data_IF_582830693870
#
_entry.id   IF_582830693870
#
_cell.length_a   1.000
_cell.length_b   1.000
_cell.length_c   1.000
_cell.angle_alpha   90.00
_cell.angle_beta   90.00
_cell.angle_gamma   90.00
#
_symmetry.space_group_name_H-M   'P 1'
#
loop_
_entity.id
_entity.type
_entity.pdbx_description
1 polymer ?
#
# COMPACT_ATOMS: atom_id res chain seq x y z
N UNK A 1 34.41 -21.91 29.27
CA UNK A 1 32.85 -20.88 29.41
C UNK A 1 33.95 -19.35 30.14
N UNK A 2 33.52 -18.36 29.43
CA UNK A 2 34.43 -17.00 29.77
C UNK A 2 33.63 -16.41 30.44
N UNK A 3 32.51 -16.81 31.67
CA UNK A 3 32.14 -16.13 32.51
C UNK A 3 31.34 -14.74 31.85
N UNK A 4 30.92 -14.21 30.82
CA UNK A 4 31.05 -12.80 30.45
C UNK A 4 29.32 -12.78 30.73
N UNK A 5 28.15 -14.21 30.88
CA UNK A 5 26.58 -14.02 31.31
C UNK A 5 26.99 -14.35 32.68
N UNK A 6 25.93 -13.59 33.73
CA UNK A 6 25.52 -13.96 34.58
C UNK A 6 24.72 -13.86 34.95
N UNK A 7 23.85 -14.26 34.47
CA UNK A 7 22.28 -14.56 34.60
C UNK A 7 21.87 -15.80 35.19
N UNK A 8 20.75 -16.24 35.15
CA UNK A 8 20.32 -17.46 35.77
C UNK A 8 20.31 -18.33 34.07
N UNK A 9 20.09 -19.76 34.30
CA UNK A 9 19.85 -20.72 33.44
C UNK A 9 19.09 -19.77 32.21
N UNK A 10 19.22 -19.52 30.81
CA UNK A 10 18.65 -19.76 29.78
C UNK A 10 17.78 -20.60 29.47
N UNK A 11 16.60 -20.60 29.39
CA UNK A 11 15.84 -22.06 28.94
C UNK A 11 14.43 -21.29 27.47
N UNK A 12 14.77 -21.82 26.55
CA UNK A 12 13.97 -21.12 25.51
C UNK A 12 12.95 -22.34 25.33
N UNK A 13 11.97 -21.81 24.96
CA UNK A 13 10.35 -22.30 24.48
C UNK A 13 10.17 -22.18 23.09
N UNK A 14 10.06 -22.72 21.92
CA UNK A 14 9.54 -22.54 20.68
C UNK A 14 8.10 -22.92 20.07
N UNK A 15 7.74 -21.24 19.37
CA UNK A 15 6.29 -21.85 19.23
C UNK A 15 5.99 -21.93 17.33
N UNK A 16 5.24 -22.30 16.32
CA UNK A 16 5.03 -21.94 15.48
C UNK A 16 3.37 -21.73 15.57
N UNK A 17 2.97 -20.46 14.94
CA UNK A 17 1.93 -20.53 14.63
C UNK A 17 1.26 -20.14 12.74
N UNK A 18 0.63 -20.96 12.38
CA UNK A 18 0.33 -20.81 10.97
C UNK A 18 -1.21 -21.11 10.68
N UNK A 19 -1.58 -22.97 10.58
CA UNK A 19 -2.17 -23.40 10.05
C UNK A 19 -3.60 -22.95 11.08
N UNK A 20 -3.53 -22.89 12.72
CA UNK A 20 -5.00 -22.77 13.17
C UNK A 20 -5.24 -21.34 12.53
N UNK A 21 -4.51 -19.90 11.89
CA UNK A 21 -5.29 -19.24 12.00
C UNK A 21 -5.72 -18.89 10.40
N UNK A 22 -5.52 -19.85 9.56
CA UNK A 22 -6.04 -19.68 8.15
C UNK A 22 -7.72 -20.65 8.18
N UNK A 23 -7.73 -20.96 9.03
CA UNK A 23 -9.30 -21.72 9.26
C UNK A 23 -10.37 -21.25 10.43
N UNK A 24 -9.53 -20.16 10.73
CA UNK A 24 -10.57 -19.28 11.64
C UNK A 24 -11.87 -18.62 11.21
N UNK A 25 -12.39 -17.99 12.45
CA UNK A 25 -13.27 -17.10 11.95
C UNK A 25 -12.88 -15.91 11.45
N UNK A 26 -13.65 -15.47 9.88
CA UNK A 26 -13.74 -14.27 9.72
C UNK A 26 -13.95 -12.86 10.97
N UNK A 27 -12.42 -11.78 10.69
CA UNK A 27 -13.28 -10.49 12.01
C UNK A 27 -14.33 -9.96 10.78
N UNK A 28 -15.52 -9.38 11.52
CA UNK A 28 -16.16 -8.25 10.82
C UNK A 28 -15.37 -7.60 9.62
N UNK A 29 -14.29 -6.84 9.89
CA UNK A 29 -14.25 -6.42 8.81
C UNK A 29 -13.53 -7.40 7.37
N UNK A 30 -12.93 -8.43 7.64
CA UNK A 30 -12.88 -9.44 6.73
C UNK A 30 -13.96 -9.88 6.05
N UNK A 31 -15.04 -9.79 6.46
CA UNK A 31 -16.58 -10.44 6.03
C UNK A 31 -17.02 -9.24 5.56
N UNK A 32 -17.33 -8.26 5.81
CA UNK A 32 -17.73 -6.50 5.22
C UNK A 32 -16.66 -6.46 3.49
N UNK A 33 -15.56 -6.72 3.85
CA UNK A 33 -14.85 -6.66 3.03
C UNK A 33 -14.90 -8.04 1.92
N UNK A 34 -15.09 -8.97 1.97
CA UNK A 34 -15.13 -10.00 1.24
C UNK A 34 -16.45 -10.05 0.23
N UNK A 35 -17.82 -9.35 1.18
CA UNK A 35 -18.62 -10.09 0.79
C UNK A 35 -18.83 -8.53 0.14
N UNK A 36 -18.60 -7.44 -0.03
CA UNK A 36 -18.14 -5.97 -0.71
C UNK A 36 -17.21 -6.43 -2.06
N UNK A 37 -16.30 -7.39 -2.23
CA UNK A 37 -15.19 -7.77 -3.20
C UNK A 37 -16.10 -8.44 -4.29
N UNK A 38 -16.77 -9.35 -3.86
CA UNK A 38 -17.91 -10.43 -4.11
C UNK A 38 -19.00 -9.67 -5.06
N UNK A 39 -19.57 -9.07 -4.57
CA UNK A 39 -20.87 -7.32 -5.24
C UNK A 39 -20.07 -6.79 -6.11
N UNK A 40 -19.03 -5.89 -6.25
CA UNK A 40 -18.03 -5.36 -6.80
C UNK A 40 -17.73 -6.43 -8.21
N UNK A 41 -17.46 -8.09 -8.02
CA UNK A 41 -17.09 -8.64 -9.38
C UNK A 41 -18.34 -9.01 -9.84
N UNK A 42 -19.53 -9.26 -8.84
CA UNK A 42 -20.90 -9.28 -10.05
C UNK A 42 -21.26 -8.30 -10.84
N UNK A 43 -21.19 -7.19 -10.28
CA UNK A 43 -21.26 -5.59 -11.13
C UNK A 43 -20.34 -5.37 -12.37
N UNK A 44 -18.81 -5.78 -12.25
CA UNK A 44 -17.97 -5.84 -13.20
C UNK A 44 -18.51 -7.15 -14.53
N UNK A 45 -19.35 -8.02 -14.18
CA UNK A 45 -19.82 -8.99 -15.27
C UNK A 45 -21.17 -8.77 -15.24
N UNK A 46 -21.60 -7.99 -15.06
CA UNK A 46 -22.95 -7.54 -15.68
C UNK A 46 -22.62 -6.10 -16.50
N UNK A 47 -21.50 -5.52 -15.91
CA UNK A 47 -21.00 -4.26 -17.18
C UNK A 47 -20.23 -4.99 -18.26
N UNK A 48 -19.88 -6.09 -18.04
CA UNK A 48 -18.36 -7.07 -19.33
C UNK A 48 -17.43 -7.00 -19.29
N UNK A 49 -16.66 -6.44 -18.42
CA UNK A 49 -15.37 -6.05 -18.01
C UNK A 49 -14.81 -7.39 -18.08
N UNK A 50 -14.03 -7.63 -17.97
CA UNK A 50 -13.02 -8.57 -17.80
C UNK A 50 -11.35 -8.04 -17.82
N UNK A 51 -10.62 -9.07 -17.25
CA UNK A 51 -9.39 -8.58 -17.07
C UNK A 51 -9.13 -7.68 -15.88
N UNK A 52 -9.80 -7.19 -14.81
CA UNK A 52 -9.97 -6.48 -13.74
C UNK A 52 -9.97 -7.27 -12.35
N UNK A 53 -9.12 -6.54 -11.58
CA UNK A 53 -9.30 -7.34 -9.91
C UNK A 53 -10.78 -6.09 -9.53
N UNK A 54 -11.35 -6.78 -8.90
CA UNK A 54 -12.02 -5.99 -7.79
C UNK A 54 -11.28 -5.21 -6.45
N UNK A 55 -11.55 -3.70 -6.30
CA UNK A 55 -11.05 -3.22 -5.31
C UNK A 55 -11.27 -2.55 -4.23
N UNK A 56 -11.28 -2.06 -3.13
CA UNK A 56 -11.99 -0.80 -2.25
C UNK A 56 -10.66 -0.48 -1.65
N UNK A 57 -11.06 0.64 -1.84
CA UNK A 57 -10.25 1.78 -1.30
C UNK A 57 -10.96 2.39 0.31
N UNK A 58 -10.05 3.38 1.16
CA UNK A 58 -11.02 3.90 2.26
C UNK A 58 -11.48 3.12 3.26
N UNK A 59 -10.24 1.02 3.32
CA UNK A 59 -10.62 0.60 4.54
C UNK A 59 -10.23 1.11 5.74
N UNK A 60 -9.89 2.21 6.26
CA UNK A 60 -9.58 2.51 7.47
C UNK A 60 -10.54 3.08 7.69
N UNK A 61 -11.85 3.69 7.01
CA UNK A 61 -13.15 4.53 7.42
C UNK A 61 -14.04 3.32 7.80
N UNK A 62 -15.14 3.82 8.26
CA UNK A 62 -16.35 3.10 8.16
C UNK A 62 -16.71 2.24 6.59
N UNK A 63 -18.06 1.47 6.73
CA UNK A 63 -17.77 0.54 5.64
C UNK A 63 -18.84 1.50 4.47
N UNK A 64 -19.39 2.25 4.90
CA UNK A 64 -20.50 3.21 4.15
C UNK A 64 -19.85 4.47 3.40
N UNK A 65 -18.36 4.76 3.68
CA UNK A 65 -17.51 5.35 3.18
C UNK A 65 -16.85 4.53 2.23
N UNK A 66 -16.96 3.38 2.25
CA UNK A 66 -15.37 2.47 1.56
C UNK A 66 -15.72 3.32 0.11
N UNK A 67 -14.81 2.65 -0.84
CA UNK A 67 -14.97 3.54 -2.25
C UNK A 67 -14.68 2.18 -2.96
N UNK A 68 -15.34 1.60 -3.73
CA UNK A 68 -15.49 0.79 -4.84
C UNK A 68 -14.94 0.94 -5.64
N UNK A 69 -13.94 0.15 -6.83
CA UNK A 69 -13.39 0.06 -7.66
C UNK A 69 -12.80 -1.30 -8.72
N UNK A 70 -12.27 -1.17 -10.08
CA UNK A 70 -11.88 -2.40 -10.68
C UNK A 70 -10.88 -1.75 -11.01
N UNK A 71 -9.67 -2.51 -10.43
CA UNK A 71 -7.90 -2.53 -11.36
C UNK A 71 -7.86 -3.22 -12.40
N UNK A 72 -7.26 -2.66 -13.56
CA UNK A 72 -7.07 -3.53 -14.63
C UNK A 72 -5.59 -4.31 -14.12
N UNK A 73 -5.80 -5.84 -14.10
CA UNK A 73 -4.87 -6.87 -13.58
C UNK A 73 -3.15 -6.19 -14.30
N UNK A 74 -3.17 -5.90 -15.68
CA UNK A 74 -2.42 -5.44 -16.16
C UNK A 74 -1.26 -4.21 -16.02
N UNK A 75 -2.02 -3.64 -15.26
CA UNK A 75 -1.50 -2.41 -14.05
C UNK A 75 -0.79 -3.17 -12.88
N UNK A 76 -0.84 -4.00 -12.52
CA UNK A 76 -0.05 -4.39 -11.75
C UNK A 76 0.71 -5.17 -11.90
N UNK A 77 1.19 -5.80 -13.03
CA UNK A 77 1.87 -6.87 -13.98
C UNK A 77 3.15 -6.25 -14.25
N UNK A 78 4.36 -6.82 -13.89
CA UNK A 78 5.97 -6.86 -15.05
C UNK A 78 6.51 -7.80 -15.12
N UNK A 79 7.40 -7.55 -16.16
CA UNK A 79 7.96 -8.20 -16.85
C UNK A 79 9.39 -8.56 -16.51
N UNK A 80 9.82 -9.58 -15.82
CA UNK A 80 10.77 -9.75 -15.55
C UNK A 80 11.64 -10.26 -16.21
N UNK A 81 12.19 -9.97 -17.39
CA UNK A 81 13.57 -10.78 -17.66
C UNK A 81 14.88 -11.55 -17.30
N UNK A 82 14.74 -12.78 -16.79
CA UNK A 82 15.45 -13.41 -16.67
C UNK A 82 16.08 -13.74 -16.97
N UNK A 83 17.97 -13.20 -16.70
CA UNK A 83 18.78 -13.47 -17.49
C UNK A 83 19.50 -14.70 -18.08
N UNK A 84 20.13 -14.33 -18.75
CA UNK A 84 20.79 -15.46 -20.19
C UNK A 84 21.26 -16.54 -19.18
N UNK A 85 20.80 -17.97 -19.50
CA UNK A 85 21.62 -19.23 -19.93
C UNK A 85 21.20 -19.74 -21.06
N UNK A 86 21.73 -21.26 -21.26
CA UNK A 86 21.49 -21.85 -22.14
C UNK A 86 19.77 -22.51 -21.78
N UNK A 87 18.76 -21.85 -22.61
CA UNK A 87 17.60 -22.19 -22.81
C UNK A 87 16.45 -21.01 -22.32
N UNK A 88 17.03 -20.03 -22.09
CA UNK A 88 16.54 -18.92 -21.60
C UNK A 88 15.48 -18.25 -23.34
N UNK A 89 14.25 -18.31 -22.58
CA UNK A 89 13.38 -17.74 -23.13
C UNK A 89 13.54 -15.92 -23.41
N UNK A 90 13.41 -15.40 -24.55
CA UNK A 90 13.54 -14.32 -24.84
C UNK A 90 12.65 -13.29 -24.35
N UNK A 91 11.43 -13.62 -23.92
CA UNK A 91 10.26 -12.74 -23.40
C UNK A 91 10.35 -13.21 -21.47
N UNK A 92 10.18 -12.92 -20.71
CA UNK A 92 9.60 -12.86 -19.27
C UNK A 92 8.63 -12.98 -19.19
N UNK A 93 8.23 -13.90 -18.06
CA UNK A 93 6.69 -14.49 -17.62
C UNK A 93 6.15 -12.89 -17.29
N UNK A 94 5.06 -12.09 -17.83
CA UNK A 94 4.35 -11.13 -16.58
C UNK A 94 3.78 -11.92 -15.37
N UNK A 95 4.30 -11.35 -13.82
CA UNK A 95 3.97 -11.20 -12.43
C UNK A 95 3.25 -10.45 -12.12
N UNK A 96 2.31 -10.73 -11.11
CA UNK A 96 2.28 -9.69 -10.06
C UNK A 96 2.89 -10.56 -9.26
N UNK A 97 3.91 -9.22 -8.62
CA UNK A 97 4.88 -9.54 -7.49
C UNK A 97 4.17 -9.31 -6.57
N UNK A 98 4.89 -10.09 -5.70
CA UNK A 98 4.65 -9.70 -3.44
C UNK A 98 5.13 -8.22 -3.54
N UNK A 99 4.19 -8.09 -2.96
CA UNK A 99 4.56 -6.40 -2.38
C UNK A 99 5.64 -6.32 -0.64
N UNK A 100 7.02 -6.47 -0.97
CA UNK A 100 7.77 -6.57 0.07
C UNK A 100 7.64 -5.17 1.15
N UNK A 101 7.68 -5.42 2.26
CA UNK A 101 7.85 -4.68 3.54
C UNK A 101 8.49 -2.96 3.00
N UNK A 102 7.65 -1.97 3.29
CA UNK A 102 8.45 -0.38 2.67
C UNK A 102 9.03 -0.10 4.10
N UNK A 103 10.19 -0.18 3.92
CA UNK A 103 10.90 0.15 5.51
C UNK A 103 10.97 1.92 5.23
N UNK A 104 10.95 2.62 4.48
CA UNK A 104 9.87 3.64 4.23
C UNK A 104 8.63 4.03 4.64
N UNK A 105 7.74 3.23 5.22
CA UNK A 105 6.38 3.33 5.37
C UNK A 105 6.72 3.62 6.92
N UNK A 106 5.13 4.31 7.24
CA UNK A 106 5.07 4.60 8.66
C UNK A 106 4.49 3.29 9.31
N UNK A 107 4.31 2.64 8.63
CA UNK A 107 4.11 1.22 10.02
C UNK A 107 5.36 0.70 10.39
N UNK A 108 6.52 0.74 9.21
CA UNK A 108 7.42 0.29 9.79
C UNK A 108 8.46 1.01 10.35
N UNK A 109 8.08 2.43 10.57
CA UNK A 109 8.96 3.64 10.70
C UNK A 109 8.40 3.58 12.36
N UNK A 110 7.05 3.35 12.88
CA UNK A 110 6.41 3.03 13.93
C UNK A 110 6.94 1.73 14.88
N UNK A 111 7.48 0.79 14.33
CA UNK A 111 7.82 -0.02 14.51
C UNK A 111 9.57 0.64 15.45
N UNK A 112 10.54 1.07 14.16
CA UNK A 112 11.66 1.45 14.47
C UNK A 112 11.52 2.27 15.69
N UNK A 113 10.45 3.59 15.75
CA UNK A 113 10.53 3.85 16.74
C UNK A 113 10.95 3.48 18.22
N UNK A 114 9.67 2.68 18.38
CA UNK A 114 9.70 1.95 19.37
C UNK A 114 10.36 0.67 19.94
N UNK A 115 11.11 0.25 18.82
CA UNK A 115 11.89 -1.04 18.66
C UNK A 115 12.99 -1.08 19.97
N UNK A 116 13.50 0.04 20.60
CA UNK A 116 14.90 0.30 21.36
C UNK A 116 13.76 0.01 22.93
N UNK A 117 12.73 0.70 22.80
CA UNK A 117 11.97 0.36 24.47
C UNK A 117 11.88 -0.89 24.32
N UNK A 118 11.30 -1.46 23.46
CA UNK A 118 10.65 -2.97 23.57
C UNK A 118 12.15 -4.23 23.50
N UNK A 119 13.23 -3.53 23.25
CA UNK A 119 13.89 -4.59 23.94
C UNK A 119 14.25 -4.65 25.02
N UNK A 120 13.81 -3.43 26.13
CA UNK A 120 15.24 -3.04 27.51
C UNK A 120 13.66 -3.32 28.32
N UNK A 121 12.56 -2.48 27.89
CA UNK A 121 11.71 -2.46 28.84
C UNK A 121 10.29 -3.26 28.65
N UNK A 122 9.65 -3.75 29.64
CA UNK A 122 8.43 -4.68 29.56
C UNK A 122 7.49 -4.09 28.90
N UNK A 123 7.48 -3.52 27.73
CA UNK A 123 6.05 -3.11 27.16
C UNK A 123 5.14 -4.26 26.65
N UNK A 124 4.65 -5.34 27.22
CA UNK A 124 3.44 -6.34 26.41
C UNK A 124 1.92 -5.74 26.40
N UNK A 125 1.66 -6.10 25.09
CA UNK A 125 0.35 -5.87 24.85
C UNK A 125 -0.43 -7.17 24.93
N UNK A 126 -1.93 -7.12 25.75
CA UNK A 126 -2.26 -8.47 25.92
C UNK A 126 -3.80 -8.45 25.05
N UNK A 127 -3.76 -8.30 23.72
CA UNK A 127 -4.82 -8.61 22.74
C UNK A 127 -6.08 -9.61 23.16
N UNK A 128 -7.18 -9.71 23.28
CA UNK A 128 -7.99 -10.67 22.98
C UNK A 128 -8.30 -11.51 22.12
N UNK A 129 -9.25 -12.76 22.55
CA UNK A 129 -10.18 -13.24 21.02
C UNK A 129 -10.47 -11.71 20.31
N UNK A 130 -10.87 -12.34 18.66
CA UNK A 130 -11.34 -11.46 17.63
C UNK A 130 -13.22 -11.53 18.62
N UNK A 131 -13.91 -10.66 18.38
CA UNK A 131 -14.82 -10.10 18.88
C UNK A 131 -15.93 -10.02 17.71
N UNK A 132 -16.90 -10.14 17.47
CA UNK A 132 -17.74 -10.13 16.90
C UNK A 132 -19.10 -9.08 16.84
N UNK A 133 -19.33 -9.05 18.12
CA UNK A 133 -20.41 -7.63 19.30
C UNK A 133 -19.56 -7.11 20.37
N UNK A 134 -20.20 -6.05 20.01
CA UNK A 134 -19.69 -4.63 21.32
C UNK A 134 -18.39 -4.21 21.07
N UNK A 135 -18.20 -3.75 21.73
CA UNK A 135 -17.08 -2.58 21.78
C UNK A 135 -15.39 -3.18 20.99
N UNK A 136 -15.05 -2.52 20.24
CA UNK A 136 -13.56 -3.15 19.45
C UNK A 136 -14.02 -4.75 18.31
N UNK A 137 -15.35 -4.98 17.90
CA UNK A 137 -15.65 -5.84 17.01
C UNK A 137 -15.58 -5.15 15.52
N UNK A 138 -15.18 -4.24 15.48
CA UNK A 138 -14.77 -3.48 14.33
C UNK A 138 -13.19 -3.12 14.01
N UNK A 139 -12.59 -3.64 14.97
CA UNK A 139 -11.17 -3.07 15.11
C UNK A 139 -10.60 -3.86 13.60
N UNK A 140 -9.69 -3.10 12.96
CA UNK A 140 -8.56 -2.76 12.15
C UNK A 140 -7.38 -3.78 12.56
N UNK A 141 -6.28 -4.22 11.34
CA UNK A 141 -4.80 -3.95 11.79
C UNK A 141 -4.17 -2.61 11.92
N UNK A 142 -3.81 -2.79 12.93
CA UNK A 142 -2.86 -1.55 13.11
C UNK A 142 -1.92 -0.89 11.52
N UNK A 143 -1.38 -1.64 11.33
CA UNK A 143 -0.88 -1.98 9.61
C UNK A 143 -1.85 -0.44 9.34
N UNK A 144 -2.85 -1.45 8.72
CA UNK A 144 -4.14 -0.21 7.62
C UNK A 144 -4.18 1.15 8.35
N UNK A 145 -4.64 1.10 9.91
CA UNK A 145 -4.82 2.20 10.87
C UNK A 145 -3.95 3.61 10.22
N UNK A 146 -2.17 3.05 10.62
CA UNK A 146 -1.37 4.35 10.49
C UNK A 146 -0.73 4.70 9.12
N UNK A 147 -1.55 4.04 7.93
CA UNK A 147 -0.93 3.83 6.41
C UNK A 147 -2.16 5.11 6.18
N UNK A 148 -1.70 6.01 6.09
CA UNK A 148 -2.08 6.93 5.31
C UNK A 148 -2.19 7.70 3.56
N UNK A 149 -1.52 6.81 3.10
CA UNK A 149 -1.84 6.91 1.43
C UNK A 149 -3.35 7.01 1.11
N UNK A 150 -3.64 7.77 1.03
CA UNK A 150 -4.85 7.91 -0.07
C UNK A 150 -4.82 8.81 -1.05
N UNK A 151 -4.09 7.68 -1.90
CA UNK A 151 -3.58 7.64 -3.35
C UNK A 151 -5.11 8.53 -4.46
N UNK A 152 -5.91 7.90 -4.23
CA UNK A 152 -7.45 8.06 -4.89
C UNK A 152 -7.72 9.48 -4.90
N UNK A 153 -7.70 9.76 -3.53
CA UNK A 153 -8.42 11.19 -2.83
C UNK A 153 -7.33 12.06 -3.24
N UNK A 154 -5.81 11.63 -3.53
CA UNK A 154 -5.15 12.92 -4.17
C UNK A 154 -5.48 13.21 -5.29
N UNK A 155 -5.77 12.31 -6.07
CA UNK A 155 -6.00 11.77 -7.64
C UNK A 155 -7.19 12.74 -7.99
N UNK A 156 -8.09 12.69 -7.09
CA UNK A 156 -9.61 13.26 -7.36
C UNK A 156 -9.31 14.79 -6.79
N UNK A 157 -7.99 15.47 -5.67
CA UNK A 157 -7.99 16.56 -5.38
C UNK A 157 -7.12 17.37 -6.51
N UNK A 158 -6.14 16.46 -7.13
CA UNK A 158 -5.73 16.94 -8.55
C UNK A 158 -6.79 17.36 -9.48
N UNK A 159 -7.67 16.58 -9.82
CA UNK A 159 -8.38 16.89 -11.16
C UNK A 159 -9.48 17.78 -10.52
N UNK A 160 -10.04 17.80 -8.96
CA UNK A 160 -10.57 19.54 -8.94
C UNK A 160 -9.79 20.66 -9.14
N UNK A 161 -8.54 20.47 -9.00
CA UNK A 161 -7.75 21.73 -8.86
C UNK A 161 -8.05 22.21 -10.90
N UNK A 162 -7.31 20.92 -11.55
CA UNK A 162 -7.23 21.02 -12.81
C UNK A 162 -8.50 21.44 -13.25
N UNK A 163 -9.68 21.34 -12.71
CA UNK A 163 -10.65 21.67 -13.23
C UNK A 163 -11.31 23.00 -12.80
N UNK A 164 -10.56 24.08 -11.59
CA UNK A 164 -10.94 25.20 -11.33
C UNK A 164 -10.07 25.58 -11.99
N UNK A 165 -8.71 25.12 -12.47
CA UNK A 165 -7.72 26.16 -13.47
C UNK A 165 -8.73 26.34 -15.20
N UNK A 166 -9.34 25.10 -15.49
CA UNK A 166 -10.24 25.27 -16.59
C UNK A 166 -11.36 26.17 -16.30
N UNK A 167 -12.02 26.08 -15.39
CA UNK A 167 -13.28 27.12 -14.89
C UNK A 167 -12.61 28.84 -14.94
N UNK A 168 -11.38 29.21 -14.67
CA UNK A 168 -10.96 30.19 -14.62
C UNK A 168 -10.50 30.36 -16.11
N UNK A 169 -9.76 29.70 -16.39
CA UNK A 169 -9.42 30.50 -18.33
C UNK A 169 -9.92 30.08 -19.32
N UNK A 170 -11.84 30.17 -19.25
CA UNK A 170 -12.43 30.19 -19.84
C UNK A 170 -12.51 31.30 -21.24
N UNK A 171 -13.10 31.29 -22.27
CA UNK A 171 -13.15 32.31 -23.12
C UNK A 171 -13.71 33.83 -22.93
N UNK A 172 -12.67 34.42 -23.08
CA UNK A 172 -13.17 36.06 -21.88
C UNK A 172 -12.24 36.35 -20.87
N UNK A 173 -11.32 35.70 -20.70
CA UNK A 173 -10.33 35.87 -19.42
C UNK A 173 -9.49 36.55 -20.11
N UNK A 174 -8.88 37.35 -18.88
CA UNK A 174 -7.84 38.40 -19.27
C UNK A 174 -6.66 37.85 -19.68
N UNK A 175 -5.59 38.46 -20.84
CA UNK A 175 -4.78 38.19 -21.29
C UNK A 175 -3.60 37.24 -20.58
N UNK A 176 -3.70 38.05 -19.16
CA UNK A 176 -1.90 38.37 -18.11
C UNK A 176 -2.74 36.67 -17.69
N UNK A 177 -3.82 36.24 -17.36
CA UNK A 177 -4.85 35.32 -16.49
C UNK A 177 -3.89 34.44 -17.31
N UNK A 178 -4.45 34.01 -18.80
CA UNK A 178 -4.13 32.70 -19.64
C UNK A 178 -2.78 33.08 -20.09
N UNK A 179 -1.91 33.36 -19.94
CA UNK A 179 -0.65 33.69 -20.06
C UNK A 179 0.04 33.10 -18.32
N UNK A 180 -0.55 33.37 -17.57
CA UNK A 180 0.02 32.92 -16.24
C UNK A 180 -0.14 31.69 -15.99
N UNK A 181 -1.28 31.09 -16.40
CA UNK A 181 -1.92 30.04 -16.05
C UNK A 181 -1.26 28.97 -17.41
N UNK A 182 -1.02 29.39 -18.14
CA UNK A 182 0.23 28.55 -19.14
C UNK A 182 1.67 28.36 -18.57
N UNK A 183 1.69 29.52 -18.31
CA UNK A 183 3.70 29.69 -17.71
C UNK A 183 3.51 28.37 -16.51
N UNK A 184 2.75 28.24 -15.88
CA UNK A 184 2.54 27.43 -14.58
C UNK A 184 2.43 26.23 -14.82
N UNK A 185 1.19 25.85 -15.83
CA UNK A 185 1.21 24.69 -16.25
C UNK A 185 2.42 24.12 -17.14
N UNK A 186 3.24 24.91 -17.69
CA UNK A 186 4.78 24.46 -18.32
C UNK A 186 5.61 23.92 -17.05
N UNK A 187 5.88 25.06 -16.26
CA UNK A 187 6.55 24.80 -15.32
C UNK A 187 6.20 23.08 -13.97
N UNK A 188 5.19 23.15 -14.00
CA UNK A 188 4.54 21.60 -13.28
C UNK A 188 4.95 20.56 -13.96
N UNK A 189 4.55 20.54 -15.42
CA UNK A 189 4.87 19.71 -16.50
C UNK A 189 6.28 19.18 -16.48
N UNK A 190 7.12 20.21 -16.73
CA UNK A 190 8.83 20.31 -16.89
C UNK A 190 9.15 19.61 -15.41
N UNK A 191 8.56 20.10 -14.07
CA UNK A 191 9.16 19.36 -12.78
C UNK A 191 8.88 17.95 -12.61
N UNK A 192 7.16 17.61 -13.07
CA UNK A 192 7.01 16.13 -13.18
C UNK A 192 7.63 15.05 -14.16
N UNK A 193 8.13 15.80 -15.16
CA UNK A 193 9.00 15.18 -16.22
C UNK A 193 10.38 14.85 -15.57
N UNK A 194 10.53 15.65 -15.08
CA UNK A 194 12.21 15.47 -14.34
C UNK A 194 11.73 14.21 -13.31
N UNK A 195 11.27 14.63 -12.68
CA UNK A 195 10.49 13.62 -11.22
C UNK A 195 10.50 12.09 -11.71
N UNK A 196 9.59 12.07 -13.06
CA UNK A 196 9.17 10.58 -13.71
C UNK A 196 10.41 9.98 -14.05
N UNK A 197 11.68 10.53 -14.45
CA UNK A 197 12.96 9.66 -15.00
C UNK A 197 13.51 8.91 -13.44
N UNK A 198 13.64 7.53 -13.90
CA UNK A 198 13.62 6.76 -12.72
C UNK A 198 15.22 7.02 -12.47
N UNK A 199 15.69 7.62 -11.13
CA UNK A 199 16.91 7.39 -10.19
C UNK A 199 17.02 5.83 -10.22
N UNK A 200 17.64 5.17 -11.19
CA UNK A 200 18.27 4.21 -11.14
C UNK A 200 19.02 3.95 -11.85
N UNK A 201 20.45 4.43 -11.61
CA UNK A 201 22.00 4.01 -12.52
C UNK A 201 22.80 4.20 -11.06
N UNK A 202 23.02 3.03 -10.53
CA UNK A 202 24.24 2.83 -9.96
C UNK A 202 24.35 3.93 -8.49
N UNK A 203 24.36 3.11 -7.41
CA UNK A 203 24.59 2.72 -6.21
C UNK A 203 25.75 1.71 -5.92
N UNK A 204 26.87 2.22 -5.88
CA UNK A 204 27.63 1.15 -6.21
C UNK A 204 27.91 -0.22 -4.67
N UNK A 205 27.16 -0.94 -4.39
CA UNK A 205 27.64 -1.72 -2.99
C UNK A 205 29.28 -1.90 -2.67
N UNK A 206 29.28 -0.72 -1.58
CA UNK A 206 30.76 -1.12 -0.86
C UNK A 206 30.65 -2.85 -0.38
N UNK A 207 31.60 -2.87 -0.42
CA UNK A 207 32.02 -4.24 -0.26
C UNK A 207 32.81 -4.08 1.20
N UNK A 208 32.37 -4.39 2.36
CA UNK A 208 33.90 -4.38 3.44
C UNK A 208 34.07 -5.87 3.52
N UNK A 209 35.40 -5.71 3.17
CA UNK A 209 36.46 -6.72 3.52
C UNK A 209 36.25 -7.19 4.53
#
# INVERSE_FOLDING_TARGET
KEGRYKGKKFSSVCHFFGYQARGSLPSNFDCDYAYVLGHISLHMIAAGLTGYMATVANLKDPVHKWRCAAAPLTAMMSVRRHLRGPGAIPIGKPAIHPSPIDLKGKAYELLREKASSFLLDDFYRTPGGIQFEGPGSDAKPITLTIEDQDYMGDIEMLKLYLDKVKTIVKPGCSRDTLKAAISSMISVTHVLTVMSHPLNAELPLYHFN
#
